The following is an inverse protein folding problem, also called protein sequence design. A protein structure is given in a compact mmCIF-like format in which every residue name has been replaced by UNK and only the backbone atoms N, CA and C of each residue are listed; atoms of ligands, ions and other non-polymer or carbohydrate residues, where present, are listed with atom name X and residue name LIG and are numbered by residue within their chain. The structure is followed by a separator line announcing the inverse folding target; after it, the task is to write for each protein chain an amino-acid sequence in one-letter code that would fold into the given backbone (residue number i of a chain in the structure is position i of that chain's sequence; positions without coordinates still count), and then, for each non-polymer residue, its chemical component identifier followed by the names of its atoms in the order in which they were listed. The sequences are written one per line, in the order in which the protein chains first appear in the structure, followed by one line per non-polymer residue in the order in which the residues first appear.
data_IF_319879678371
#
_entry.id   IF_319879678371
#
_cell.length_a   1.000
_cell.length_b   1.000
_cell.length_c   1.000
_cell.angle_alpha   90.00
_cell.angle_beta   90.00
_cell.angle_gamma   90.00
#
_symmetry.space_group_name_H-M   'P 1'
#
loop_
_entity.id
_entity.type
_entity.pdbx_description
1 polymer ?
#
# COMPACT_ATOMS: atom_id res chain seq x y z
N UNK A 1 -11.88 10.33 4.75
CA UNK A 1 -10.78 11.34 4.93
C UNK A 1 -9.28 11.25 4.37
N UNK A 2 -8.32 10.38 5.35
CA UNK A 2 -7.20 9.83 4.16
C UNK A 2 -7.23 9.12 2.71
N UNK A 3 -7.92 8.50 2.72
CA UNK A 3 -8.03 7.70 1.21
C UNK A 3 -8.47 9.30 0.30
N UNK A 4 -9.15 10.15 0.53
CA UNK A 4 -10.05 11.16 -0.30
C UNK A 4 -8.18 12.30 -0.53
N UNK A 5 -7.73 12.41 0.45
CA UNK A 5 -6.78 13.17 0.83
C UNK A 5 -5.24 12.44 0.01
N UNK A 6 -4.88 11.34 0.34
CA UNK A 6 -4.41 11.03 -0.69
C UNK A 6 -4.36 10.66 -2.28
N UNK A 7 -5.51 10.46 -2.42
CA UNK A 7 -5.99 10.49 -4.21
C UNK A 7 -5.81 12.02 -4.71
N UNK A 8 -6.21 13.13 -4.14
CA UNK A 8 -6.16 14.21 -4.16
C UNK A 8 -4.50 14.28 -4.01
N UNK A 9 -3.97 14.61 -3.09
CA UNK A 9 -2.50 14.51 -2.97
C UNK A 9 -1.94 13.60 -4.59
N UNK A 10 -2.10 12.81 -5.00
CA UNK A 10 -1.48 11.94 -6.20
C UNK A 10 -1.61 13.27 -7.35
N UNK A 11 -2.58 13.28 -7.85
CA UNK A 11 -3.27 14.09 -8.68
C UNK A 11 -2.80 15.44 -8.91
N UNK A 12 -2.49 16.12 -7.60
CA UNK A 12 -2.08 17.23 -8.00
C UNK A 12 -0.74 17.21 -7.72
N UNK A 13 0.05 16.33 -7.17
CA UNK A 13 1.53 15.82 -7.58
C UNK A 13 1.61 15.95 -8.75
N UNK A 14 1.13 15.09 -9.73
CA UNK A 14 0.50 15.02 -11.28
C UNK A 14 0.42 15.95 -11.95
N UNK A 15 -0.53 17.06 -11.49
CA UNK A 15 -0.72 18.14 -12.36
C UNK A 15 0.93 19.25 -12.01
N UNK A 16 1.39 19.06 -11.20
CA UNK A 16 2.32 19.97 -10.48
C UNK A 16 3.38 19.98 -11.25
N UNK A 17 3.73 18.42 -11.32
CA UNK A 17 5.57 17.60 -11.75
C UNK A 17 5.23 17.76 -13.35
N UNK A 18 3.80 18.05 -14.13
CA UNK A 18 3.40 17.73 -15.30
C UNK A 18 3.61 16.30 -15.92
N UNK A 19 3.31 15.44 -15.07
CA UNK A 19 3.69 13.72 -15.08
C UNK A 19 2.26 13.45 -16.18
N UNK A 20 2.94 12.76 -17.18
CA UNK A 20 2.08 12.20 -18.22
C UNK A 20 1.94 10.79 -17.95
N UNK A 21 0.36 10.44 -17.98
CA UNK A 21 -0.22 9.65 -17.81
C UNK A 21 -0.13 8.45 -19.08
N UNK A 22 0.19 7.17 -18.06
CA UNK A 22 0.59 5.85 -19.15
C UNK A 22 -0.48 6.07 -20.33
N UNK A 23 -0.44 5.16 -21.36
CA UNK A 23 -1.55 5.09 -22.15
C UNK A 23 -2.05 4.47 -21.76
N UNK A 24 -3.45 4.11 -22.24
CA UNK A 24 -4.84 3.03 -22.00
C UNK A 24 -4.25 1.92 -21.46
N UNK A 25 -4.90 0.91 -20.83
CA UNK A 25 -4.45 -0.70 -20.46
C UNK A 25 -5.44 -0.87 -21.65
N UNK A 26 -5.15 -1.97 -22.72
CA UNK A 26 -6.17 -2.42 -23.71
C UNK A 26 -5.95 -3.73 -23.46
N UNK A 27 -6.87 -4.76 -23.45
CA UNK A 27 -7.37 -5.94 -23.48
C UNK A 27 -7.19 -6.39 -21.91
N UNK A 28 -6.76 -7.62 -21.43
CA UNK A 28 -7.37 -8.42 -19.72
C UNK A 28 -6.04 -8.01 -18.98
N UNK A 29 -6.71 -7.26 -18.34
CA UNK A 29 -5.32 -6.75 -17.18
C UNK A 29 -4.71 -8.26 -16.23
N UNK A 30 -5.70 -9.30 -16.24
CA UNK A 30 -5.14 -10.18 -15.47
C UNK A 30 -3.75 -10.89 -16.17
N UNK A 31 -3.33 -10.83 -17.18
CA UNK A 31 -2.77 -11.47 -18.10
C UNK A 31 -0.93 -10.60 -17.98
N UNK A 32 -1.37 -9.60 -16.91
CA UNK A 32 -0.22 -7.87 -17.24
C UNK A 32 0.08 -8.55 -16.18
N UNK A 33 1.72 -8.06 -15.84
CA UNK A 33 2.47 -8.16 -14.23
C UNK A 33 1.85 -7.28 -12.99
N UNK A 34 2.16 -7.96 -12.18
CA UNK A 34 1.59 -7.45 -11.03
C UNK A 34 2.47 -6.13 -10.66
N UNK A 35 1.50 -5.18 -10.82
CA UNK A 35 2.32 -3.64 -10.27
C UNK A 35 1.89 -2.78 -9.10
N UNK A 36 1.01 -3.66 -8.45
CA UNK A 36 0.75 -3.23 -6.74
C UNK A 36 1.59 -4.04 -5.82
N UNK A 37 1.48 -3.68 -4.38
CA UNK A 37 2.33 -4.40 -3.42
C UNK A 37 1.57 -5.78 -2.83
N UNK A 38 1.93 -6.40 -2.71
CA UNK A 38 1.44 -7.64 -2.09
C UNK A 38 1.16 -8.05 -0.97
N UNK A 39 1.62 -7.44 0.14
CA UNK A 39 1.32 -6.73 1.20
C UNK A 39 0.60 -5.85 2.09
N UNK A 40 0.50 -5.26 3.23
CA UNK A 40 0.48 -4.11 3.59
C UNK A 40 1.77 -3.78 3.83
N UNK A 41 2.77 -4.82 4.75
CA UNK A 41 3.91 -4.01 4.76
C UNK A 41 4.68 -3.82 3.40
N UNK A 42 4.86 -4.28 2.40
CA UNK A 42 5.44 -3.63 1.08
C UNK A 42 4.79 -2.59 0.94
N UNK A 43 3.27 -2.37 0.73
CA UNK A 43 2.77 -0.94 0.64
C UNK A 43 3.03 0.31 1.34
N UNK A 44 3.58 -0.24 2.78
CA UNK A 44 3.87 0.40 4.26
C UNK A 44 5.28 1.22 3.71
N UNK A 45 6.07 -0.09 2.96
CA UNK A 45 7.59 0.71 2.85
C UNK A 45 7.27 1.67 1.13
N UNK A 46 6.80 1.09 0.54
CA UNK A 46 6.84 2.17 -0.34
C UNK A 46 6.00 3.64 -0.15
N UNK A 47 5.00 3.36 0.91
CA UNK A 47 4.98 5.08 1.28
C UNK A 47 5.78 5.62 2.16
N UNK A 48 6.17 4.99 3.01
CA UNK A 48 7.72 5.65 3.43
C UNK A 48 8.83 6.12 3.02
N UNK A 49 9.01 5.49 1.54
CA UNK A 49 9.89 6.20 0.56
C UNK A 49 9.38 6.76 -0.36
N UNK A 50 8.35 7.43 -0.56
CA UNK A 50 7.24 8.54 -1.56
C UNK A 50 8.02 9.92 -0.87
N UNK A 51 8.89 10.60 -1.06
CA UNK A 51 8.88 11.62 -0.79
C UNK A 51 8.29 12.78 -0.68
N UNK A 52 7.87 12.90 -2.19
CA UNK A 52 6.74 13.98 -2.55
C UNK A 52 5.50 14.13 -2.20
N UNK A 53 5.18 13.19 -1.66
CA UNK A 53 3.83 12.64 -0.43
C UNK A 53 3.97 13.09 1.08
N UNK A 54 4.97 12.36 1.53
CA UNK A 54 5.65 13.77 2.76
C UNK A 54 5.55 14.85 2.93
N UNK A 55 5.81 15.72 1.58
CA UNK A 55 5.95 17.31 1.37
C UNK A 55 3.91 17.74 1.58
N UNK A 56 3.42 17.11 0.75
CA UNK A 56 2.06 17.44 0.81
C UNK A 56 1.46 16.97 1.71
N UNK A 57 1.34 15.88 2.63
CA UNK A 57 0.88 15.73 3.72
C UNK A 57 1.38 15.47 5.02
N UNK A 58 2.40 16.10 4.85
CA UNK A 58 3.14 16.21 6.40
C UNK A 58 4.12 14.84 6.74
N UNK A 59 4.93 15.11 6.90
CA UNK A 59 6.26 13.87 7.56
C UNK A 59 5.84 13.33 8.33
N UNK A 60 5.36 13.79 9.50
CA UNK A 60 4.54 13.00 10.28
C UNK A 60 3.44 12.63 10.22
N UNK A 61 2.71 12.83 9.69
CA UNK A 61 1.43 12.05 9.12
C UNK A 61 1.72 10.73 8.96
N UNK A 62 2.41 10.97 7.97
CA UNK A 62 2.86 9.79 6.97
C UNK A 62 3.64 8.47 8.12
N UNK A 63 4.86 9.42 8.74
CA UNK A 63 5.63 8.35 9.15
C UNK A 63 4.89 7.71 10.36
N UNK A 64 3.52 8.59 11.60
CA UNK A 64 2.97 7.94 12.62
C UNK A 64 1.96 6.92 11.62
N UNK A 65 1.34 7.44 10.33
CA UNK A 65 0.41 6.41 10.25
C UNK A 65 0.97 4.91 9.52
N UNK A 66 2.07 5.10 8.69
CA UNK A 66 2.86 3.94 8.60
C UNK A 66 3.09 3.15 9.74
N UNK A 67 4.15 3.88 10.68
CA UNK A 67 4.26 2.87 12.04
C UNK A 67 2.98 1.96 12.77
N UNK A 68 2.53 3.29 13.08
CA UNK A 68 0.45 2.18 13.51
C UNK A 68 0.04 0.93 12.65
N UNK A 69 0.21 0.89 11.29
CA UNK A 69 -0.22 0.31 10.52
C UNK A 69 0.77 -0.68 10.51
N UNK A 70 2.17 -0.82 10.69
CA UNK A 70 3.32 -1.86 10.33
C UNK A 70 2.73 -2.69 11.58
N UNK A 71 2.57 -1.89 13.24
CA UNK A 71 2.07 -2.48 14.60
C UNK A 71 1.12 -3.69 14.37
N UNK A 72 0.11 -3.04 13.98
CA UNK A 72 -1.23 -3.75 13.36
C UNK A 72 -1.23 -4.94 12.62
N UNK A 73 0.16 -4.39 11.58
CA UNK A 73 0.02 -6.02 10.55
C UNK A 73 1.03 -6.93 11.46
N UNK A 74 2.42 -6.55 11.81
CA UNK A 74 2.64 -7.27 12.96
C UNK A 74 1.44 -8.26 13.71
N UNK A 75 1.11 -7.50 14.36
CA UNK A 75 -0.02 -8.60 15.23
C UNK A 75 -0.53 -9.47 14.59
N UNK A 76 -1.61 -8.87 13.35
CA UNK A 76 -2.50 -10.05 12.51
C UNK A 76 -0.98 -11.13 12.28
N UNK A 77 0.06 -10.95 11.69
CA UNK A 77 0.87 -11.98 11.30
C UNK A 77 1.29 -12.83 12.52
N UNK A 78 1.06 -12.82 13.77
CA UNK A 78 1.25 -13.62 14.58
C UNK A 78 0.19 -14.62 15.04
N UNK A 79 -1.01 -13.93 14.51
CA UNK A 79 -2.26 -14.92 14.61
C UNK A 79 -2.30 -16.18 13.95
N UNK A 80 -2.45 -17.32 14.34
CA UNK A 80 -2.91 -18.69 13.22
C UNK A 80 -3.95 -18.80 13.19
N UNK A 81 -4.02 -18.52 11.47
CA UNK A 81 -5.54 -18.50 10.95
C UNK A 81 -5.95 -19.65 11.09
N UNK A 82 -7.30 -20.04 10.51
CA UNK A 82 -8.28 -21.46 10.31
C UNK A 82 -7.55 -21.85 9.60
N UNK A 83 -7.58 -21.22 8.29
CA UNK A 83 -7.09 -22.13 7.23
C UNK A 83 -5.44 -22.79 7.78
N UNK A 84 -4.48 -21.79 8.51
CA UNK A 84 -3.45 -22.80 8.43
C UNK A 84 -3.78 -23.84 9.84
N UNK A 85 -4.69 -23.88 10.21
CA UNK A 85 -4.40 -24.44 11.29
C UNK A 85 -5.30 -25.59 10.79
N UNK A 86 -6.47 -25.82 9.76
CA UNK A 86 -6.85 -26.63 9.01
C UNK A 86 -5.72 -27.60 7.91
N UNK A 87 -4.86 -26.93 7.08
CA UNK A 87 -3.88 -27.21 6.47
C UNK A 87 -2.56 -27.63 7.08
N UNK A 88 -2.15 -26.82 8.03
CA UNK A 88 -0.53 -27.00 8.50
C UNK A 88 -0.26 -27.32 10.06
N UNK A 89 -1.86 -27.71 10.69
CA UNK A 89 -1.98 -28.90 11.53
C UNK A 89 -1.35 -29.93 11.40
N UNK A 90 -1.00 -31.27 11.35
CA UNK A 90 -0.73 -32.06 11.13
C UNK A 90 -1.85 -32.89 11.44
N UNK A 91 -2.76 -33.45 10.97
CA UNK A 91 -4.19 -34.77 11.28
C UNK A 91 -3.21 -35.33 11.65
N UNK A 92 -2.92 -35.76 13.42
CA UNK A 92 -2.80 -37.06 13.71
C UNK A 92 -3.87 -37.68 14.06
#
# INVERSE_FOLDING_TARGET
YVAMAMTLACGYLGMKNQIKPKPEMKGDAYLTPYALPRSLGEALDWLRRETDLHEVLGQEFITIYTEIKELEFEEFMKVISPWEREHLLLHV
#
